data_IF_966188147271
#
_entry.id   IF_966188147271
#
_cell.length_a   1.000
_cell.length_b   1.000
_cell.length_c   1.000
_cell.angle_alpha   90.00
_cell.angle_beta   90.00
_cell.angle_gamma   90.00
#
_symmetry.space_group_name_H-M   'P 1'
#
loop_
_entity.id
_entity.type
_entity.pdbx_description
1 polymer ?
#
# COMPACT_ATOMS: atom_id res chain seq x y z
N UNK A 1 16.87 -36.08 -6.46
CA UNK A 1 15.33 -35.59 -6.15
C UNK A 1 14.56 -36.82 -7.37
N UNK A 2 13.38 -37.18 -6.62
CA UNK A 2 12.16 -38.01 -7.38
C UNK A 2 11.52 -37.13 -8.18
N UNK A 3 10.82 -37.10 -9.52
CA UNK A 3 9.42 -36.48 -10.40
C UNK A 3 8.13 -36.20 -9.09
N UNK A 4 8.29 -37.39 -8.43
CA UNK A 4 7.11 -37.41 -7.40
C UNK A 4 7.54 -36.68 -6.24
N UNK A 5 8.49 -36.16 -5.92
CA UNK A 5 8.73 -34.58 -5.31
C UNK A 5 8.44 -33.75 -5.70
N UNK A 6 8.73 -33.42 -7.32
CA UNK A 6 8.19 -32.23 -7.44
C UNK A 6 6.71 -32.22 -7.77
N UNK A 7 6.43 -32.98 -8.14
CA UNK A 7 4.37 -32.89 -8.69
C UNK A 7 4.19 -32.90 -6.54
N UNK A 8 4.88 -33.13 -5.85
CA UNK A 8 4.51 -33.16 -4.17
C UNK A 8 4.17 -31.09 -4.08
N UNK A 9 5.76 -31.01 -4.76
CA UNK A 9 5.59 -29.13 -4.53
C UNK A 9 4.49 -28.57 -5.33
N UNK A 10 4.68 -28.87 -6.72
CA UNK A 10 3.10 -28.38 -7.39
C UNK A 10 2.18 -28.60 -6.84
N UNK A 11 1.70 -29.53 -6.50
CA UNK A 11 -0.01 -29.72 -5.54
C UNK A 11 0.06 -29.65 -4.38
N UNK A 12 0.72 -28.37 -4.15
CA UNK A 12 0.74 -28.29 -2.34
C UNK A 12 0.51 -29.04 -1.18
N UNK A 13 0.81 -30.00 -1.46
CA UNK A 13 0.31 -31.11 -0.56
C UNK A 13 1.93 -31.28 0.77
N UNK A 14 2.90 -30.75 0.34
CA UNK A 14 4.09 -30.09 1.73
C UNK A 14 3.82 -28.45 2.11
N UNK A 15 3.49 -28.67 3.42
CA UNK A 15 3.64 -27.56 3.96
C UNK A 15 5.19 -26.93 4.14
N UNK A 16 4.98 -25.43 3.83
CA UNK A 16 6.72 -25.18 3.67
C UNK A 16 6.70 -24.78 5.31
N UNK A 17 7.51 -24.90 5.60
CA UNK A 17 7.82 -24.01 7.62
C UNK A 17 8.37 -22.70 7.82
N UNK A 18 7.73 -22.40 8.40
CA UNK A 18 8.13 -20.81 8.31
C UNK A 18 9.68 -20.39 8.41
N UNK A 19 10.59 -20.99 8.64
CA UNK A 19 12.05 -21.00 8.66
C UNK A 19 12.12 -21.01 7.27
N UNK A 20 11.94 -22.04 6.07
CA UNK A 20 11.92 -21.80 4.89
C UNK A 20 11.44 -21.05 4.07
N UNK A 21 9.90 -20.47 4.35
CA UNK A 21 9.40 -19.42 3.72
C UNK A 21 9.99 -17.94 3.70
N UNK A 22 11.01 -18.04 4.92
CA UNK A 22 11.87 -16.47 5.42
C UNK A 22 12.86 -16.94 4.11
N UNK A 23 13.47 -18.30 4.15
CA UNK A 23 14.84 -18.04 3.47
C UNK A 23 14.42 -17.69 1.86
N UNK A 24 13.18 -18.80 1.07
CA UNK A 24 12.68 -17.50 -0.30
C UNK A 24 12.32 -16.10 -0.03
N UNK A 25 11.98 -15.85 0.73
CA UNK A 25 11.34 -14.14 1.10
C UNK A 25 12.73 -13.50 0.73
N UNK A 26 13.59 -13.97 1.22
CA UNK A 26 15.34 -13.02 1.55
C UNK A 26 15.64 -13.42 -0.10
N UNK A 27 15.59 -14.76 -0.65
CA UNK A 27 16.29 -14.32 -1.85
C UNK A 27 15.35 -13.92 -3.10
N UNK A 28 14.00 -14.04 -2.94
CA UNK A 28 13.65 -13.07 -3.86
C UNK A 28 13.13 -11.55 -3.51
N UNK A 29 13.48 -11.20 -2.46
CA UNK A 29 13.90 -9.75 -2.07
C UNK A 29 12.09 -9.05 -1.59
N UNK A 30 11.35 -10.14 -1.10
CA UNK A 30 9.72 -9.77 -0.82
C UNK A 30 9.78 -10.19 0.41
N UNK A 31 8.76 -9.16 1.03
CA UNK A 31 8.13 -9.53 2.28
C UNK A 31 7.55 -10.69 2.63
N UNK A 32 7.72 -11.56 3.58
CA UNK A 32 7.54 -13.25 3.82
C UNK A 32 5.47 -12.93 4.00
N UNK A 33 5.18 -12.42 3.85
CA UNK A 33 3.75 -11.90 3.63
C UNK A 33 3.38 -12.06 2.20
N UNK A 34 4.36 -11.51 0.87
CA UNK A 34 3.89 -11.40 -0.30
C UNK A 34 3.25 -13.42 -0.52
N UNK A 35 3.77 -14.14 0.24
CA UNK A 35 3.27 -15.75 0.35
C UNK A 35 1.62 -16.01 0.87
N UNK A 36 1.51 -15.62 1.58
CA UNK A 36 0.38 -15.56 2.10
C UNK A 36 -0.88 -15.09 1.21
N UNK A 37 -1.73 -15.65 0.97
CA UNK A 37 -3.47 -15.34 0.39
C UNK A 37 -3.61 -14.38 1.84
N UNK A 38 -3.86 -12.83 1.42
CA UNK A 38 -4.33 -11.52 2.59
C UNK A 38 -5.29 -12.52 3.56
N UNK A 39 -4.94 -12.80 4.31
CA UNK A 39 -5.53 -13.25 5.60
C UNK A 39 -5.23 -12.51 6.33
N UNK A 40 -5.62 -11.01 6.62
CA UNK A 40 -5.70 -10.06 7.81
C UNK A 40 -5.18 -9.01 6.87
N UNK A 41 -6.76 -8.62 6.12
CA UNK A 41 -6.56 -7.38 5.89
C UNK A 41 -6.24 -6.07 6.42
N UNK A 42 -5.53 -5.77 6.86
CA UNK A 42 -5.50 -4.42 7.77
C UNK A 42 -3.94 -4.11 7.21
N UNK A 43 -2.60 -4.71 7.60
CA UNK A 43 -1.21 -4.44 7.63
C UNK A 43 -1.28 -4.18 5.83
N UNK A 44 -2.07 -4.67 4.73
CA UNK A 44 -1.17 -5.24 3.12
C UNK A 44 -2.47 -4.01 2.79
N UNK A 45 -3.53 -4.05 3.27
CA UNK A 45 -4.76 -3.01 2.59
C UNK A 45 -4.25 -1.95 3.06
N UNK A 46 -3.68 -1.30 4.07
CA UNK A 46 -2.85 0.30 4.89
C UNK A 46 -2.02 0.35 3.68
N UNK A 47 -0.75 -0.22 3.50
CA UNK A 47 0.27 -0.29 2.18
C UNK A 47 -0.23 -0.27 1.26
N UNK A 48 -1.40 -0.86 0.62
CA UNK A 48 -1.68 -1.13 -0.88
C UNK A 48 -2.64 0.76 -1.17
N UNK A 49 -3.46 0.89 -0.20
CA UNK A 49 -4.09 1.68 0.02
C UNK A 49 -3.09 3.05 -0.28
N UNK A 50 -1.94 3.45 0.91
CA UNK A 50 -0.52 4.18 0.96
C UNK A 50 -0.06 4.66 -0.21
N UNK A 51 0.26 3.30 -0.95
CA UNK A 51 1.21 3.19 -2.38
C UNK A 51 0.01 3.43 -3.61
N UNK A 52 -1.00 3.53 -3.19
CA UNK A 52 -2.16 4.23 -4.13
C UNK A 52 -2.19 5.61 -3.97
N UNK A 53 -2.03 6.19 -3.12
CA UNK A 53 -1.91 7.98 -2.83
C UNK A 53 -0.95 8.21 -3.75
N UNK A 54 0.17 7.75 -3.27
CA UNK A 54 1.21 8.37 -4.53
C UNK A 54 1.75 8.03 -5.53
N UNK A 55 0.54 7.32 -6.39
CA UNK A 55 0.30 7.29 -7.82
C UNK A 55 -0.74 8.68 -8.39
N UNK A 56 -0.96 9.25 -7.32
CA UNK A 56 -1.71 10.56 -7.64
C UNK A 56 -0.28 11.62 -7.90
N UNK A 57 -0.87 12.17 -9.48
CA UNK A 57 0.26 12.91 -9.97
C UNK A 57 0.67 14.08 -9.43
N UNK A 58 1.80 14.47 -8.56
CA UNK A 58 2.00 15.34 -7.59
C UNK A 58 2.09 15.30 -6.34
N UNK A 59 1.67 14.15 -5.95
CA UNK A 59 1.55 13.74 -4.41
C UNK A 59 3.07 13.28 -3.53
N UNK A 60 3.99 13.02 -4.71
CA UNK A 60 5.37 12.48 -3.93
C UNK A 60 6.03 13.93 -3.70
N UNK A 61 5.66 15.13 -4.84
CA UNK A 61 6.18 16.50 -4.36
C UNK A 61 5.50 17.00 -3.23
N UNK A 62 4.99 16.94 -2.97
CA UNK A 62 3.74 17.10 -1.47
C UNK A 62 4.30 16.28 -0.74
N UNK A 63 4.48 15.13 -0.77
CA UNK A 63 5.16 15.01 0.27
C UNK A 63 6.70 15.31 0.98
N UNK A 64 7.12 15.26 -0.19
CA UNK A 64 8.51 15.88 -0.20
C UNK A 64 8.53 17.56 0.35
N UNK A 65 8.02 18.43 0.15
CA UNK A 65 7.78 19.93 0.71
C UNK A 65 7.41 19.94 1.71
N UNK A 66 6.24 19.15 2.19
CA UNK A 66 5.77 18.81 3.60
C UNK A 66 6.46 18.20 4.68
N UNK A 67 7.52 17.54 4.29
CA UNK A 67 8.39 16.60 5.42
C UNK A 67 9.54 17.65 5.33
N UNK A 68 9.78 19.22 4.55
CA UNK A 68 11.02 19.76 4.67
C UNK A 68 10.36 20.79 5.76
N UNK A 69 9.09 20.64 6.11
CA UNK A 69 8.79 22.34 7.25
C UNK A 69 9.17 20.97 8.24
N UNK A 70 10.23 22.08 8.92
CA UNK A 70 10.42 22.04 10.22
C UNK A 70 9.65 21.93 11.47
N UNK A 71 8.80 23.32 11.37
CA UNK A 71 8.47 23.75 12.39
C UNK A 71 6.53 23.00 12.22
N UNK A 72 6.87 22.52 13.39
CA UNK A 72 5.32 21.33 13.47
C UNK A 72 4.03 22.22 13.65
N UNK A 73 3.93 23.95 13.76
CA UNK A 73 2.92 24.50 14.07
C UNK A 73 2.79 24.92 11.99
N UNK A 74 3.53 25.03 11.41
CA UNK A 74 3.46 25.33 10.30
C UNK A 74 3.18 24.13 9.66
N UNK A 75 3.93 22.97 10.49
CA UNK A 75 3.39 21.85 9.24
C UNK A 75 1.61 21.84 9.55
N UNK A 76 1.21 21.91 10.70
CA UNK A 76 -0.38 22.11 11.02
C UNK A 76 -1.54 22.54 10.02
N UNK A 77 -0.88 23.70 9.71
CA UNK A 77 -1.67 24.59 9.22
C UNK A 77 -1.15 24.39 7.51
N UNK A 78 -0.60 24.03 7.04
CA UNK A 78 -0.21 23.47 5.58
C UNK A 78 -1.28 22.73 5.45
N UNK A 79 -1.29 21.70 6.61
CA UNK A 79 -2.23 20.23 6.48
C UNK A 79 -3.69 20.88 6.96
N UNK A 80 -3.72 21.51 7.15
CA UNK A 80 -5.57 22.54 7.12
C UNK A 80 -5.74 23.21 5.97
N UNK A 81 -4.98 24.00 4.94
CA UNK A 81 -5.14 24.32 3.97
C UNK A 81 -5.31 23.83 2.89
N UNK A 82 -4.59 22.25 2.88
CA UNK A 82 -4.97 21.08 2.09
C UNK A 82 -6.17 20.30 2.10
N UNK A 83 -6.62 20.34 3.13
CA UNK A 83 -7.99 19.59 3.57
C UNK A 83 -8.91 20.80 3.19
N UNK A 84 -9.04 21.75 3.74
CA UNK A 84 -10.10 23.15 3.34
C UNK A 84 -9.98 22.99 1.62
N UNK A 85 -8.95 22.52 0.93
CA UNK A 85 -8.99 22.63 -0.43
C UNK A 85 -9.22 21.22 -0.97
N UNK A 86 -9.39 20.52 -0.57
CA UNK A 86 -9.99 18.95 -0.64
C UNK A 86 -11.23 18.96 -0.86
N UNK A 87 -12.22 19.93 0.63
CA UNK A 87 -13.12 20.05 0.72
C UNK A 87 -14.27 20.90 0.10
N UNK A 88 -13.61 22.04 -1.01
CA UNK A 88 -14.11 22.75 -1.46
C UNK A 88 -14.41 21.72 -2.79
N UNK A 89 -13.15 21.33 -3.51
CA UNK A 89 -12.99 20.50 -4.76
C UNK A 89 -14.40 19.47 -4.91
N UNK A 90 -14.64 18.54 -3.57
CA UNK A 90 -15.78 17.87 -3.65
C UNK A 90 -17.20 18.59 -3.76
N UNK A 91 -17.40 19.82 -3.57
CA UNK A 91 -18.65 20.61 -3.56
C UNK A 91 -18.88 21.47 -4.83
N UNK A 92 -18.25 21.19 -6.29
CA UNK A 92 -18.34 21.35 -7.28
C UNK A 92 -19.03 20.35 -8.46
N UNK A 93 -19.81 19.37 -7.79
CA UNK A 93 -20.61 18.62 -8.86
C UNK A 93 -21.97 19.02 -8.60
N UNK A 94 -22.47 20.34 -9.80
CA UNK A 94 -23.98 20.51 -10.30
C UNK A 94 -24.36 19.16 -10.27
N UNK A 95 -25.85 19.40 -9.43
CA UNK A 95 -27.07 18.57 -9.66
C UNK A 95 -27.55 19.05 -11.25
N UNK A 96 -27.30 18.36 -11.90
CA UNK A 96 -27.87 17.81 -13.31
C UNK A 96 -29.73 17.97 -12.58
N UNK A 97 -30.19 18.95 -13.11
CA UNK A 97 -31.73 18.94 -12.88
C UNK A 97 -32.07 18.43 -14.11
N UNK A 98 -32.78 17.29 -13.99
CA UNK A 98 -33.38 16.54 -15.06
C UNK A 98 -35.10 17.29 -15.23
N UNK A 99 -34.68 18.22 -16.21
CA UNK A 99 -35.46 18.57 -16.41
C UNK A 99 -36.80 17.93 -17.42
#
# INVERSE_FOLDING_TARGET
>A
MTFQQVQKYEKGQNRVGAGRLREIARLLEVPVSAFFEEGDGAAAQEQTEVFGFLRAHGAVDLLRAFASIEDDQMRREVLAIVRSAARLGRKKEPEVLDA
#
